data_IF_853046945529
#
_entry.id   IF_853046945529
#
_cell.length_a   1.000
_cell.length_b   1.000
_cell.length_c   1.000
_cell.angle_alpha   90.00
_cell.angle_beta   90.00
_cell.angle_gamma   90.00
#
_symmetry.space_group_name_H-M   'P 1'
#
loop_
_entity.id
_entity.type
_entity.pdbx_description
1 polymer ?
#
# COMPACT_ATOMS: atom_id res chain seq x y z
N UNK A 1 14.56 2.89 -16.72
CA UNK A 1 13.48 3.37 -15.92
C UNK A 1 12.72 4.01 -16.48
N UNK A 2 10.98 4.50 -16.59
CA UNK A 2 10.16 4.90 -17.56
C UNK A 2 9.88 5.85 -16.11
N UNK A 3 8.78 7.02 -16.55
CA UNK A 3 7.95 7.63 -15.38
C UNK A 3 7.11 8.19 -16.07
N UNK A 4 6.39 8.75 -14.94
CA UNK A 4 4.77 9.23 -15.30
C UNK A 4 4.35 10.44 -14.82
N UNK A 5 3.63 11.42 -14.54
CA UNK A 5 3.42 12.90 -13.75
C UNK A 5 2.50 13.06 -13.69
N UNK A 6 1.69 14.03 -12.88
CA UNK A 6 0.41 14.53 -12.46
C UNK A 6 0.14 15.97 -12.20
N UNK A 7 -1.17 16.85 -12.97
CA UNK A 7 -1.56 18.07 -12.27
C UNK A 7 -1.70 18.20 -11.18
N UNK A 8 -1.95 17.32 -10.28
CA UNK A 8 -3.11 16.99 -8.81
C UNK A 8 -1.89 16.25 -8.03
N UNK A 9 -2.22 16.70 -6.31
CA UNK A 9 -1.17 16.87 -5.84
C UNK A 9 -0.91 15.77 -4.59
N UNK A 10 -0.47 14.57 -5.08
CA UNK A 10 -0.24 13.49 -3.96
C UNK A 10 0.52 12.12 -4.30
N UNK A 11 1.50 11.35 -3.57
CA UNK A 11 1.68 10.33 -3.71
C UNK A 11 1.80 8.94 -4.46
N UNK A 12 1.74 8.39 -5.86
CA UNK A 12 1.12 7.08 -5.81
C UNK A 12 2.41 6.45 -6.72
N UNK A 13 2.22 4.87 -6.57
CA UNK A 13 3.35 4.09 -7.37
C UNK A 13 2.86 2.81 -8.10
N UNK A 14 2.38 2.54 -9.30
CA UNK A 14 1.56 1.89 -10.00
C UNK A 14 2.87 1.08 -10.43
N UNK A 15 2.94 -0.27 -10.14
CA UNK A 15 3.53 -1.47 -10.51
C UNK A 15 2.66 -2.62 -11.12
N UNK A 16 3.13 -3.05 -12.56
CA UNK A 16 2.47 -3.79 -13.43
C UNK A 16 3.39 -5.32 -12.70
N UNK A 17 2.59 -6.55 -12.33
CA UNK A 17 2.85 -7.26 -11.48
C UNK A 17 3.35 -8.62 -13.00
N UNK A 18 4.91 -8.47 -12.90
CA UNK A 18 5.64 -9.34 -13.60
C UNK A 18 6.32 -10.10 -12.25
N UNK A 19 6.25 -11.58 -13.24
CA UNK A 19 6.63 -12.85 -12.45
C UNK A 19 8.21 -12.47 -12.47
N UNK A 20 8.85 -12.88 -10.99
CA UNK A 20 10.14 -13.14 -11.29
C UNK A 20 10.75 -14.32 -10.76
N UNK A 21 11.45 -15.44 -11.11
CA UNK A 21 12.16 -15.99 -10.77
C UNK A 21 12.66 -16.10 -8.99
N UNK A 22 12.54 -16.93 -8.69
CA UNK A 22 12.97 -17.85 -7.24
C UNK A 22 14.30 -17.47 -6.53
N UNK A 23 14.03 -16.81 -5.32
CA UNK A 23 15.57 -16.82 -3.78
C UNK A 23 16.85 -15.86 -4.35
N UNK A 24 16.58 -14.79 -3.69
CA UNK A 24 17.96 -14.05 -2.99
C UNK A 24 17.03 -13.65 -1.77
N UNK A 25 17.02 -14.75 -0.59
CA UNK A 25 17.37 -14.43 0.86
C UNK A 25 18.09 -13.05 0.77
N UNK A 26 17.49 -12.01 1.32
CA UNK A 26 18.10 -10.43 1.67
C UNK A 26 16.92 -9.99 2.49
N UNK A 27 17.97 -9.62 3.79
CA UNK A 27 16.87 -8.87 5.40
C UNK A 27 16.99 -7.68 4.96
N UNK A 28 16.58 -7.19 5.84
CA UNK A 28 16.14 -5.38 5.73
C UNK A 28 17.39 -4.75 6.26
N UNK A 29 17.61 -3.85 5.77
CA UNK A 29 19.36 -3.45 6.04
C UNK A 29 19.13 -1.73 6.05
N UNK A 30 19.30 -0.92 6.85
CA UNK A 30 19.11 0.43 7.26
C UNK A 30 20.32 0.78 6.23
N UNK A 31 20.44 1.87 5.21
CA UNK A 31 21.29 2.59 4.59
C UNK A 31 21.67 3.33 5.81
N UNK A 32 22.96 4.37 5.58
CA UNK A 32 24.22 5.25 5.89
C UNK A 32 22.35 6.70 6.10
N UNK A 33 21.52 6.60 5.20
CA UNK A 33 20.87 7.75 5.30
C UNK A 33 19.29 7.47 5.78
N UNK A 34 19.21 6.02 6.29
CA UNK A 34 17.95 5.52 7.32
C UNK A 34 18.85 5.75 8.37
N UNK A 35 20.31 5.45 8.83
CA UNK A 35 20.57 6.15 10.06
C UNK A 35 20.73 7.73 10.63
N UNK A 36 21.25 8.36 9.34
CA UNK A 36 21.05 9.34 10.02
C UNK A 36 19.58 9.72 10.27
N UNK A 37 18.37 9.83 9.56
CA UNK A 37 16.88 10.32 10.16
C UNK A 37 17.02 9.72 10.74
N UNK A 38 17.32 8.21 11.08
CA UNK A 38 16.76 8.04 12.70
C UNK A 38 17.94 8.29 14.11
N UNK A 39 19.07 8.91 14.16
CA UNK A 39 19.98 9.58 14.70
C UNK A 39 19.26 11.08 14.90
N UNK A 40 18.14 11.30 14.39
CA UNK A 40 18.06 13.13 14.28
C UNK A 40 16.49 13.57 14.80
N UNK A 41 16.48 12.81 16.02
CA UNK A 41 15.19 13.29 16.68
C UNK A 41 13.89 13.11 15.62
N UNK A 42 13.76 12.29 14.52
CA UNK A 42 12.67 12.50 13.79
C UNK A 42 10.77 11.99 14.34
N UNK A 43 10.40 12.74 13.81
CA UNK A 43 8.99 12.69 14.10
C UNK A 43 7.99 12.71 12.90
N UNK A 44 6.78 11.73 12.62
CA UNK A 44 5.85 11.86 11.81
C UNK A 44 4.99 11.87 12.46
N UNK A 45 3.50 12.30 11.38
CA UNK A 45 2.07 11.97 11.94
C UNK A 45 1.79 10.85 11.11
N UNK A 46 1.03 10.37 12.39
CA UNK A 46 0.28 8.68 12.09
C UNK A 46 -1.42 9.28 11.09
N UNK A 47 -1.70 8.35 11.07
CA UNK A 47 -3.00 8.85 10.12
C UNK A 47 -4.27 9.22 10.81
N UNK A 48 -4.18 9.17 11.80
CA UNK A 48 -5.23 10.02 13.05
C UNK A 48 -4.59 11.19 13.70
N UNK A 49 -3.29 12.21 12.90
CA UNK A 49 -2.57 13.12 13.09
C UNK A 49 -1.97 13.50 14.27
N UNK A 50 -1.12 11.65 15.00
CA UNK A 50 -0.76 12.09 16.21
C UNK A 50 0.77 12.14 15.71
N UNK A 51 1.80 12.94 16.52
CA UNK A 51 3.35 13.09 16.18
C UNK A 51 3.86 11.82 16.87
N UNK A 52 4.25 10.82 16.16
CA UNK A 52 4.98 9.53 16.73
C UNK A 52 6.73 9.96 16.47
N UNK A 53 7.61 9.72 17.15
CA UNK A 53 8.94 9.31 17.34
C UNK A 53 9.39 7.86 16.80
N UNK A 54 10.17 8.13 15.48
CA UNK A 54 10.54 7.12 14.71
C UNK A 54 12.08 7.08 15.82
N UNK A 55 12.51 7.77 17.00
CA UNK A 55 14.01 7.66 17.41
C UNK A 55 13.84 6.97 18.60
N UNK A 56 12.59 7.10 19.15
CA UNK A 56 12.39 6.39 21.09
C UNK A 56 12.30 4.67 20.49
N UNK A 57 12.11 4.51 19.10
CA UNK A 57 12.24 3.35 18.66
C UNK A 57 13.44 2.38 18.87
N UNK A 58 14.61 2.88 18.95
CA UNK A 58 15.68 2.22 18.83
C UNK A 58 16.18 1.81 20.35
N UNK A 59 15.55 2.90 21.24
CA UNK A 59 15.63 2.38 23.06
C UNK A 59 14.57 1.60 22.89
N UNK A 60 13.28 1.60 22.29
CA UNK A 60 12.11 0.59 22.84
C UNK A 60 12.46 -0.90 21.95
N UNK A 61 13.01 -0.58 21.10
CA UNK A 61 13.37 -2.30 20.27
C UNK A 61 14.09 -3.12 21.10
N UNK A 62 14.41 -2.71 22.62
CA UNK A 62 14.95 -3.49 23.19
C UNK A 62 13.83 -4.28 24.23
N UNK A 63 12.96 -3.75 24.16
CA UNK A 63 11.74 -4.60 25.19
C UNK A 63 10.96 -5.56 24.43
N UNK A 64 10.93 -5.13 23.13
CA UNK A 64 10.28 -6.60 22.29
C UNK A 64 10.91 -7.64 22.15
N UNK A 65 11.14 -8.43 23.09
CA UNK A 65 11.42 -9.91 22.83
C UNK A 65 11.17 -10.69 21.25
N UNK A 66 9.84 -10.59 21.03
CA UNK A 66 9.31 -11.17 19.53
C UNK A 66 10.38 -11.49 19.09
N UNK A 67 10.72 -12.71 18.42
CA UNK A 67 11.34 -13.03 17.00
C UNK A 67 10.64 -12.75 15.97
N UNK A 68 11.42 -12.52 14.66
CA UNK A 68 10.94 -12.87 13.42
C UNK A 68 10.06 -14.18 12.99
N UNK A 69 10.62 -15.37 14.02
CA UNK A 69 10.04 -16.52 14.10
C UNK A 69 8.35 -16.70 14.27
N UNK A 70 8.58 -16.09 15.95
CA UNK A 70 6.90 -16.26 16.29
C UNK A 70 6.38 -15.48 15.68
N UNK A 71 6.55 -14.47 15.28
CA UNK A 71 5.87 -13.32 14.47
C UNK A 71 5.01 -14.28 13.70
N UNK A 72 6.29 -15.13 12.64
CA UNK A 72 5.66 -15.94 11.29
C UNK A 72 4.91 -16.88 11.27
N UNK A 73 4.86 -17.47 12.72
CA UNK A 73 4.10 -18.43 13.07
C UNK A 73 2.90 -18.33 13.46
N UNK A 74 2.17 -16.93 13.91
CA UNK A 74 1.09 -16.24 14.36
C UNK A 74 0.67 -15.14 13.66
N UNK A 75 0.67 -15.61 12.67
CA UNK A 75 0.13 -14.64 11.57
C UNK A 75 -1.18 -14.46 11.14
N UNK A 76 -1.76 -15.91 11.39
CA UNK A 76 -3.29 -15.84 11.45
C UNK A 76 -3.70 -15.02 12.44
N UNK A 77 -3.28 -15.27 13.68
CA UNK A 77 -4.16 -14.59 14.85
C UNK A 77 -3.57 -12.80 14.73
N UNK A 78 -2.93 -12.63 13.79
CA UNK A 78 -2.39 -10.64 13.15
C UNK A 78 -2.94 -10.28 12.40
N UNK A 79 -3.08 -10.74 11.23
CA UNK A 79 -3.51 -10.49 9.49
C UNK A 79 -4.99 -10.70 9.81
N UNK A 80 -5.50 -10.01 9.25
CA UNK A 80 -6.63 -10.22 9.01
C UNK A 80 -7.28 -9.71 7.71
N UNK A 81 -8.51 -10.03 7.01
CA UNK A 81 -8.99 -9.83 5.60
C UNK A 81 -10.44 -9.67 5.90
N UNK A 82 -10.70 -8.08 5.94
CA UNK A 82 -12.35 -8.25 5.65
C UNK A 82 -13.00 -7.83 4.43
N UNK A 83 -13.60 -8.17 4.51
CA UNK A 83 -14.54 -7.98 2.74
C UNK A 83 -15.60 -7.20 3.45
N UNK A 84 -15.57 -6.28 2.20
CA UNK A 84 -17.08 -4.90 2.28
C UNK A 84 -17.24 -5.07 0.89
N UNK A 85 -19.05 -5.11 0.60
CA UNK A 85 -19.38 -4.92 -0.48
C UNK A 85 -20.78 -4.02 -0.63
N UNK A 86 -21.65 -3.51 -1.72
CA UNK A 86 -22.48 -2.85 -1.31
C UNK A 86 -23.39 -3.32 -0.71
N UNK A 87 -23.69 -4.56 -0.10
CA UNK A 87 -24.63 -5.21 0.63
C UNK A 87 -23.67 -4.97 2.40
N UNK A 88 -23.09 -5.07 2.31
CA UNK A 88 -22.59 -5.08 4.04
C UNK A 88 -20.98 -3.84 3.96
N UNK A 89 -21.51 -2.52 3.91
CA UNK A 89 -20.45 -1.30 3.69
C UNK A 89 -20.17 -1.39 4.96
N UNK A 90 -20.72 -1.40 6.50
CA UNK A 90 -20.15 -1.10 7.72
C UNK A 90 -19.86 -2.01 8.37
N UNK A 91 -20.37 -3.14 8.54
CA UNK A 91 -20.11 -4.68 9.27
C UNK A 91 -19.40 -5.84 7.95
N UNK A 92 -17.89 -5.47 7.69
CA UNK A 92 -17.70 -6.46 6.98
C UNK A 92 -17.75 -8.23 7.35
N UNK A 93 -17.65 -9.22 6.17
CA UNK A 93 -17.51 -9.94 6.30
C UNK A 93 -15.61 -10.60 6.86
N UNK A 94 -15.93 -11.29 8.02
CA UNK A 94 -14.22 -11.64 7.69
C UNK A 94 -14.05 -13.02 7.52
N UNK A 95 -12.87 -13.05 6.41
CA UNK A 95 -12.79 -14.17 5.53
C UNK A 95 -11.23 -14.33 5.43
N UNK A 96 -10.85 -16.41 5.56
CA UNK A 96 -10.44 -16.59 6.17
C UNK A 96 -9.48 -17.53 4.87
N UNK A 97 -8.20 -17.60 4.89
CA UNK A 97 -7.41 -18.33 3.90
C UNK A 97 -7.71 -19.84 3.76
N UNK A 98 -8.06 -20.57 3.00
CA UNK A 98 -8.18 -21.70 2.60
C UNK A 98 -9.92 -22.15 3.11
N UNK A 99 -10.62 -21.35 3.60
CA UNK A 99 -11.84 -21.52 3.90
C UNK A 99 -12.44 -20.73 2.99
N UNK A 100 -13.02 -22.25 2.09
CA UNK A 100 -13.85 -21.84 1.12
C UNK A 100 -15.44 -21.61 1.50
N UNK A 101 -15.86 -22.10 3.13
CA UNK A 101 -17.02 -22.53 3.36
C UNK A 101 -17.56 -21.04 3.87
N UNK A 102 -16.70 -20.51 4.39
CA UNK A 102 -16.73 -19.13 4.91
C UNK A 102 -16.87 -17.95 3.86
N UNK A 103 -15.65 -18.27 3.00
CA UNK A 103 -15.94 -16.92 1.52
C UNK A 103 -17.73 -17.32 0.84
N UNK A 104 -17.69 -18.63 0.67
CA UNK A 104 -19.05 -18.43 0.22
C UNK A 104 -20.50 -18.15 0.62
N UNK A 105 -20.26 -18.28 2.07
CA UNK A 105 -21.15 -17.78 3.00
C UNK A 105 -21.28 -16.12 3.38
N UNK A 106 -19.82 -15.71 2.91
CA UNK A 106 -20.27 -13.98 2.53
C UNK A 106 -20.72 -13.42 1.61
N UNK A 107 -20.59 -12.27 1.60
CA UNK A 107 -20.92 -11.34 0.26
C UNK A 107 -19.87 -12.03 -0.96
N UNK A 108 -18.86 -12.40 -1.05
CA UNK A 108 -17.91 -12.45 -2.11
C UNK A 108 -18.54 -13.00 -3.37
N UNK A 109 -18.70 -12.32 -4.28
CA UNK A 109 -19.00 -12.53 -5.66
C UNK A 109 -18.02 -12.38 -6.76
N UNK A 110 -17.77 -14.17 -7.10
CA UNK A 110 -16.46 -14.04 -8.04
C UNK A 110 -16.59 -13.39 -9.22
N UNK A 111 -17.71 -12.58 -10.03
CA UNK A 111 -18.14 -12.37 -10.80
C UNK A 111 -17.67 -10.60 -11.21
N UNK A 112 -17.31 -10.40 -9.73
CA UNK A 112 -17.42 -9.07 -10.02
C UNK A 112 -15.88 -8.60 -9.34
N UNK A 113 -15.29 -7.52 -10.28
CA UNK A 113 -13.50 -6.81 -9.71
C UNK A 113 -13.31 -6.66 -8.49
N UNK A 114 -12.24 -7.29 -8.06
CA UNK A 114 -11.94 -7.35 -6.75
C UNK A 114 -10.83 -5.98 -6.43
N UNK A 115 -10.57 -5.07 -5.27
CA UNK A 115 -9.76 -4.35 -4.79
C UNK A 115 -9.25 -4.73 -3.18
N UNK A 116 -7.98 -4.84 -2.77
CA UNK A 116 -7.46 -5.33 -1.91
C UNK A 116 -7.18 -3.91 -1.29
N UNK A 117 -7.22 -3.41 0.03
CA UNK A 117 -6.31 -2.50 0.44
C UNK A 117 -5.93 -2.82 1.88
N UNK A 118 -5.14 -2.01 2.03
CA UNK A 118 -4.25 -2.35 3.40
C UNK A 118 -3.63 -0.99 3.66
N UNK A 119 -3.27 -0.50 5.28
CA UNK A 119 -3.09 0.39 6.20
C UNK A 119 -1.34 0.45 6.33
N UNK A 120 -0.96 1.52 7.03
CA UNK A 120 0.57 1.71 6.87
C UNK A 120 0.46 1.62 8.72
N UNK A 121 2.18 1.94 9.39
CA UNK A 121 2.64 1.79 10.50
C UNK A 121 1.27 2.60 11.53
N UNK A 122 1.30 2.43 12.59
CA UNK A 122 0.26 2.91 13.71
C UNK A 122 -1.17 2.93 13.20
N UNK A 123 -1.73 1.94 12.19
CA UNK A 123 -2.55 2.32 11.30
C UNK A 123 -3.91 0.32 11.76
N UNK A 124 -4.86 0.73 11.55
CA UNK A 124 -5.45 -0.43 11.31
C UNK A 124 -6.26 -0.49 10.20
N UNK A 125 -7.36 -1.21 9.66
CA UNK A 125 -8.54 -1.23 8.96
C UNK A 125 -9.28 -0.14 8.68
N UNK A 126 -9.89 0.64 10.25
CA UNK A 126 -11.02 1.31 10.43
C UNK A 126 -9.91 3.08 9.79
N UNK A 127 -8.43 3.10 9.78
CA UNK A 127 -8.50 4.26 9.51
C UNK A 127 -8.56 5.01 8.39
N UNK A 128 -8.58 6.09 8.29
CA UNK A 128 -9.05 6.97 6.73
C UNK A 128 -8.56 6.36 5.56
N UNK A 129 -6.90 5.73 5.54
CA UNK A 129 -6.10 5.47 4.55
C UNK A 129 -6.89 4.04 3.79
N UNK A 130 -7.56 3.41 4.83
CA UNK A 130 -8.59 2.32 4.51
C UNK A 130 -10.01 3.13 3.94
N UNK A 131 -10.84 3.64 4.94
CA UNK A 131 -12.40 4.17 4.83
C UNK A 131 -11.98 4.81 3.47
N UNK A 132 -11.86 5.82 3.31
CA UNK A 132 -11.69 6.79 2.36
C UNK A 132 -11.57 6.30 0.93
N UNK A 133 -10.98 5.06 0.75
CA UNK A 133 -10.68 4.81 -0.62
C UNK A 133 -11.33 3.37 -0.90
N UNK A 134 -11.57 2.35 0.51
CA UNK A 134 -13.20 1.61 0.25
C UNK A 134 -14.08 2.23 -0.20
N UNK A 135 -14.60 3.76 0.42
CA UNK A 135 -15.92 3.89 0.32
C UNK A 135 -15.80 4.69 -1.10
N UNK A 136 -14.68 4.78 -1.41
CA UNK A 136 -14.68 5.49 -3.32
C UNK A 136 -15.31 4.63 -3.73
N UNK A 137 -14.54 3.21 -3.70
CA UNK A 137 -14.80 2.05 -4.59
C UNK A 137 -16.31 1.77 -4.67
N UNK A 138 -16.92 1.52 -3.55
CA UNK A 138 -18.24 1.26 -3.46
C UNK A 138 -19.04 2.28 -3.78
N UNK A 139 -18.71 3.32 -3.86
CA UNK A 139 -19.50 4.35 -4.61
C UNK A 139 -19.83 4.33 -5.81
N UNK A 140 -18.16 3.60 -6.66
CA UNK A 140 -18.65 3.83 -7.76
C UNK A 140 -18.51 2.66 -8.93
N UNK A 141 -19.21 0.83 -7.83
CA UNK A 141 -19.57 0.19 -8.45
C UNK A 141 -19.87 -0.64 -7.67
N UNK A 142 -19.38 -2.25 -8.19
CA UNK A 142 -20.23 -3.82 -7.94
C UNK A 142 -18.61 -3.98 -7.30
N UNK A 143 -18.13 -3.59 -6.55
CA UNK A 143 -16.51 -4.57 -6.22
C UNK A 143 -16.66 -5.25 -4.99
N UNK A 144 -15.38 -6.23 -4.97
CA UNK A 144 -15.10 -7.31 -4.19
C UNK A 144 -13.89 -6.00 -3.12
N UNK A 145 -14.55 -5.44 -2.22
CA UNK A 145 -13.71 -4.68 -1.33
C UNK A 145 -12.63 -5.09 0.15
N UNK A 146 -11.89 -5.89 -0.36
CA UNK A 146 -10.95 -6.44 0.72
C UNK A 146 -9.76 -5.71 1.48
N UNK A 147 -10.13 -4.97 2.64
CA UNK A 147 -9.55 -4.55 3.77
C UNK A 147 -8.45 -5.67 4.58
N UNK A 148 -6.92 -5.72 4.37
CA UNK A 148 -6.07 -6.10 5.52
C UNK A 148 -5.90 -5.45 6.84
N UNK A 149 -6.35 -5.93 7.57
CA UNK A 149 -5.92 -5.35 9.03
C UNK A 149 -4.99 -6.08 9.53
N UNK A 150 -3.59 -5.67 9.93
CA UNK A 150 -2.24 -6.20 10.82
C UNK A 150 -2.00 -5.34 11.35
N UNK A 151 -2.86 -4.62 12.09
CA UNK A 151 -3.03 -3.73 13.51
C UNK A 151 -2.30 -3.84 14.50
N UNK A 152 -2.57 -5.87 14.57
CA UNK A 152 -1.65 -6.26 15.93
C UNK A 152 -0.11 -5.73 15.52
N UNK A 153 0.21 -6.04 14.73
CA UNK A 153 1.87 -5.49 13.80
C UNK A 153 1.97 -4.16 14.20
N UNK A 154 1.51 -3.31 13.66
CA UNK A 154 1.39 -2.10 12.80
C UNK A 154 1.63 -1.15 13.90
N UNK A 155 1.25 -1.20 15.19
CA UNK A 155 1.46 -0.72 16.71
C UNK A 155 2.35 -0.34 17.05
N UNK A 156 3.32 -1.69 17.12
CA UNK A 156 4.65 -1.84 17.26
C UNK A 156 5.87 -0.82 16.92
N UNK A 157 7.20 -0.64 17.81
CA UNK A 157 8.01 0.21 17.58
C UNK A 157 8.61 0.33 15.52
N UNK A 158 8.59 1.03 14.96
CA UNK A 158 9.12 0.93 13.30
C UNK A 158 9.96 0.30 13.06
N UNK A 159 11.11 0.29 13.23
CA UNK A 159 12.31 -0.80 13.02
C UNK A 159 11.70 -2.26 13.35
N UNK A 160 10.83 -2.21 14.61
CA UNK A 160 9.87 -4.27 14.55
C UNK A 160 9.45 -4.27 13.91
N UNK A 161 8.50 -3.27 13.46
CA UNK A 161 7.34 -3.36 12.30
C UNK A 161 8.31 -3.64 10.89
N UNK A 162 8.75 -2.99 10.85
CA UNK A 162 9.44 -2.57 9.36
C UNK A 162 10.42 -4.13 9.08
N UNK A 163 10.96 -5.13 9.96
CA UNK A 163 11.69 -6.17 9.65
C UNK A 163 10.57 -7.16 9.20
N UNK A 164 9.25 -6.66 9.68
CA UNK A 164 8.36 -7.87 9.52
C UNK A 164 6.85 -7.64 8.13
N UNK A 165 6.98 -6.36 7.64
CA UNK A 165 6.64 -6.10 6.18
C UNK A 165 6.74 -7.08 4.92
N UNK A 166 7.71 -7.78 5.20
CA UNK A 166 8.41 -8.81 4.15
C UNK A 166 7.50 -10.37 4.66
N UNK A 167 7.16 -10.66 6.08
CA UNK A 167 6.50 -11.75 6.06
C UNK A 167 5.03 -11.31 5.75
N UNK A 168 4.65 -10.18 6.32
CA UNK A 168 3.19 -9.71 6.30
C UNK A 168 2.64 -9.98 4.45
N UNK A 169 3.75 -9.51 3.51
CA UNK A 169 3.30 -9.34 2.28
C UNK A 169 3.15 -11.20 1.60
N UNK A 170 4.12 -12.09 2.31
CA UNK A 170 4.26 -13.36 2.25
C UNK A 170 2.80 -13.96 2.30
N UNK A 171 2.46 -13.62 3.56
CA UNK A 171 1.27 -14.21 4.01
C UNK A 171 0.02 -13.51 3.41
N UNK A 172 0.11 -12.31 2.86
CA UNK A 172 -0.82 -11.79 2.13
C UNK A 172 -1.00 -12.34 0.48
N UNK A 173 0.38 -12.92 0.31
CA UNK A 173 0.17 -13.24 -1.12
C UNK A 173 -0.77 -15.07 -1.27
N UNK A 174 -0.54 -15.92 0.11
CA UNK A 174 -1.10 -16.77 0.52
C UNK A 174 -2.91 -16.52 0.01
N UNK A 175 -3.45 -15.31 0.89
CA UNK A 175 -4.86 -15.24 0.47
C UNK A 175 -5.23 -14.93 -0.91
N UNK A 176 -4.18 -14.21 -1.68
CA UNK A 176 -4.18 -13.51 -2.88
C UNK A 176 -4.43 -15.02 -3.99
N UNK A 177 -3.54 -15.87 -3.65
CA UNK A 177 -3.68 -17.39 -4.63
C UNK A 177 -4.34 -18.37 -4.24
N UNK A 178 -4.80 -18.33 -2.56
CA UNK A 178 -6.34 -18.86 -2.13
C UNK A 178 -7.88 -18.30 -3.09
N UNK A 179 -7.66 -16.89 -3.38
CA UNK A 179 -8.76 -16.40 -3.88
C UNK A 179 -8.52 -16.53 -5.58
N UNK A 180 -7.05 -16.74 -6.46
CA UNK A 180 -7.61 -17.22 -7.43
C UNK A 180 -7.79 -18.24 -7.76
N UNK A 181 -7.40 -19.54 -7.04
CA UNK A 181 -7.12 -20.49 -6.94
C UNK A 181 -9.18 -21.19 -7.23
N UNK A 182 -9.88 -20.22 -6.06
CA UNK A 182 -11.28 -20.59 -5.90
C UNK A 182 -12.07 -19.35 -6.87
N UNK A 183 -11.32 -18.99 -8.11
CA UNK A 183 -12.00 -18.19 -8.83
C UNK A 183 -12.20 -16.89 -9.62
N UNK A 184 -11.15 -16.19 -8.26
CA UNK A 184 -11.19 -14.51 -8.64
C UNK A 184 -10.26 -14.42 -9.44
N UNK A 185 -10.82 -13.45 -10.88
CA UNK A 185 -9.68 -12.78 -11.80
C UNK A 185 -9.23 -11.95 -10.97
N UNK A 186 -8.03 -12.21 -11.70
CA UNK A 186 -6.64 -11.45 -11.03
C UNK A 186 -6.51 -10.08 -12.22
N UNK A 187 -6.66 -10.76 -13.31
CA UNK A 187 -6.62 -9.21 -14.54
C UNK A 187 -8.07 -8.08 -14.10
N UNK A 188 -8.44 -8.13 -13.31
CA UNK A 188 -9.25 -7.20 -12.51
C UNK A 188 -9.37 -6.96 -11.36
N UNK A 189 -8.35 -7.91 -10.97
CA UNK A 189 -7.75 -7.19 -9.28
C UNK A 189 -6.67 -5.75 -9.31
N UNK A 190 -7.34 -5.03 -8.00
CA UNK A 190 -6.35 -4.26 -7.60
C UNK A 190 -5.93 -3.70 -6.12
N UNK A 191 -4.59 -3.97 -5.96
CA UNK A 191 -4.47 -3.62 -4.51
C UNK A 191 -3.92 -2.23 -4.46
N UNK A 192 -3.84 -2.08 -3.30
CA UNK A 192 -3.48 -0.47 -2.70
C UNK A 192 -3.09 -0.31 -1.64
N UNK A 193 -1.96 0.08 -1.11
CA UNK A 193 -1.26 0.36 0.00
C UNK A 193 -0.56 1.63 0.72
N UNK A 194 -1.03 1.64 1.44
CA UNK A 194 -0.22 3.24 2.32
C UNK A 194 0.76 2.92 3.32
N UNK A 195 1.94 3.83 2.98
CA UNK A 195 2.93 3.98 4.09
C UNK A 195 3.58 2.27 3.97
N UNK A 196 4.21 1.90 5.45
CA UNK A 196 4.33 1.01 5.18
C UNK A 196 3.09 -0.49 3.97
N UNK A 197 2.32 -0.25 4.42
CA UNK A 197 0.99 -0.83 3.23
C UNK A 197 1.66 -1.45 2.00
N UNK A 198 1.96 0.04 1.65
CA UNK A 198 2.30 -0.11 -0.01
C UNK A 198 3.80 -1.09 -0.65
N UNK A 199 4.65 -1.61 0.52
CA UNK A 199 5.70 -2.78 0.87
C UNK A 199 4.34 -4.13 1.16
N UNK A 200 3.59 -3.89 1.69
CA UNK A 200 2.93 -5.47 1.98
C UNK A 200 2.28 -5.73 0.55
N UNK A 201 1.51 -4.83 0.18
CA UNK A 201 0.79 -5.13 -1.41
C UNK A 201 1.86 -5.18 -2.49
N UNK A 202 3.11 -4.82 -2.42
CA UNK A 202 3.87 -5.12 -3.88
C UNK A 202 4.48 -6.03 -3.41
N UNK A 203 4.53 -6.77 -2.18
CA UNK A 203 5.61 -7.84 -1.83
C UNK A 203 4.10 -9.00 -2.23
N UNK A 204 3.20 -8.76 -1.76
CA UNK A 204 2.38 -9.74 -1.65
C UNK A 204 1.88 -10.28 -3.33
N UNK A 205 1.94 -9.25 -4.02
CA UNK A 205 2.16 -9.57 -5.41
C UNK A 205 3.20 -10.27 -6.30
N UNK A 206 4.34 -9.83 -5.73
CA UNK A 206 5.63 -10.51 -5.95
C UNK A 206 5.59 -11.59 -5.91
N UNK A 207 5.46 -12.23 -4.45
CA UNK A 207 5.41 -13.54 -3.88
C UNK A 207 3.98 -14.50 -4.12
N UNK A 208 2.82 -13.58 -5.07
CA UNK A 208 1.48 -14.48 -5.48
C UNK A 208 2.38 -14.86 -7.18
N UNK A 209 1.17 -16.08 -7.48
CA UNK A 209 1.77 -17.51 -8.51
C UNK A 209 1.11 -16.17 -9.84
N UNK A 210 -0.07 -15.82 -9.80
CA UNK A 210 -0.83 -14.99 -10.42
C UNK A 210 -0.04 -13.80 -10.79
N UNK A 211 -0.74 -12.89 -11.73
CA UNK A 211 -0.52 -11.89 -11.60
C UNK A 211 -1.61 -10.82 -11.57
N UNK A 212 -1.88 -9.58 -10.50
CA UNK A 212 -2.89 -8.70 -10.55
C UNK A 212 -2.77 -7.30 -11.54
N UNK A 213 -3.63 -7.13 -11.65
CA UNK A 213 -3.53 -6.13 -12.96
C UNK A 213 -3.30 -5.00 -12.19
N UNK A 214 -2.95 -4.42 -11.41
CA UNK A 214 -2.64 -2.92 -10.56
C UNK A 214 -2.07 -3.06 -8.85
N UNK A 215 -0.77 -2.91 -9.15
CA UNK A 215 -0.37 -2.70 -7.63
C UNK A 215 -0.09 -1.40 -7.30
N UNK A 216 -0.88 -0.52 -6.23
CA UNK A 216 -1.14 1.00 -6.03
C UNK A 216 -0.24 1.67 -4.78
N UNK A 217 1.28 1.58 -4.44
CA UNK A 217 1.93 2.35 -3.35
C UNK A 217 1.14 3.87 -2.70
N UNK A 218 0.69 4.09 -1.86
CA UNK A 218 0.76 5.52 -1.60
C UNK A 218 1.39 6.51 -0.70
N UNK A 219 2.64 6.93 -1.21
CA UNK A 219 3.40 7.08 -0.41
C UNK A 219 4.54 6.35 0.45
N UNK A 220 4.83 5.35 -0.05
CA UNK A 220 5.61 4.27 0.13
C UNK A 220 6.60 4.42 1.64
N UNK A 221 6.56 3.94 2.64
CA UNK A 221 7.97 4.30 3.85
C UNK A 221 9.27 4.36 3.07
N UNK A 222 10.21 5.25 3.36
CA UNK A 222 11.36 5.23 3.03
C UNK A 222 12.38 4.51 3.92
N UNK A 223 12.37 4.70 5.69
CA UNK A 223 13.57 4.36 6.50
C UNK A 223 13.13 2.80 6.53
N UNK A 224 14.44 2.20 6.15
CA UNK A 224 14.98 0.61 5.78
C UNK A 224 14.66 0.21 4.65
N UNK A 225 14.24 1.40 3.34
CA UNK A 225 13.29 0.62 2.37
C UNK A 225 14.35 1.61 1.11
N UNK A 226 15.06 2.83 1.22
CA UNK A 226 15.22 3.43 0.08
C UNK A 226 16.73 2.88 -0.04
N UNK A 227 17.55 2.09 0.44
CA UNK A 227 18.46 1.03 -0.12
C UNK A 227 18.09 -0.73 -0.28
N UNK A 228 16.71 -0.82 -0.03
CA UNK A 228 16.33 -2.38 -0.11
C UNK A 228 16.19 -3.19 -1.50
N UNK A 229 16.66 -4.06 -1.68
CA UNK A 229 16.64 -4.59 -3.18
C UNK A 229 15.12 -5.09 -3.69
N UNK A 230 15.11 -5.37 -4.76
CA UNK A 230 14.07 -5.80 -5.40
C UNK A 230 13.68 -6.98 -4.83
N UNK A 231 12.23 -6.96 -4.19
CA UNK A 231 11.43 -8.05 -3.58
C UNK A 231 11.71 -7.66 -2.34
N UNK A 232 12.09 -7.07 -1.48
CA UNK A 232 12.09 -6.56 -0.40
C UNK A 232 11.09 -4.92 -0.08
N UNK A 233 10.94 -4.72 -1.27
CA UNK A 233 9.64 -3.70 -1.69
C UNK A 233 9.41 -3.03 -2.26
N UNK A 234 7.77 -2.68 -2.70
CA UNK A 234 7.41 -2.11 -3.59
C UNK A 234 8.41 -1.39 -4.90
N UNK A 235 7.92 -1.98 -5.83
CA UNK A 235 8.90 -1.67 -6.88
C UNK A 235 8.60 -0.25 -7.47
N UNK A 236 9.20 0.87 -7.81
CA UNK A 236 8.85 2.14 -8.45
C UNK A 236 8.47 2.68 -9.78
N UNK A 237 7.51 2.72 -9.74
CA UNK A 237 6.95 3.84 -11.11
C UNK A 237 5.54 4.53 -10.74
N UNK A 238 5.59 5.74 -10.84
CA UNK A 238 4.42 6.88 -11.23
C UNK A 238 5.44 8.12 -10.09
N UNK A 239 5.37 9.40 -10.08
CA UNK A 239 5.85 10.52 -9.27
C UNK A 239 5.00 11.42 -9.81
N UNK A 240 3.78 11.98 -9.09
CA UNK A 240 2.49 13.26 -8.89
C UNK A 240 3.95 14.09 -8.19
N UNK A 241 3.43 15.57 -9.02
CA UNK A 241 4.69 17.03 -9.12
C UNK A 241 5.58 16.45 -8.69
N UNK A 242 6.08 15.22 -9.45
CA UNK A 242 8.10 15.32 -9.37
C UNK A 242 8.69 14.55 -7.93
N UNK A 243 7.64 14.05 -6.98
CA UNK A 243 7.95 13.41 -6.12
C UNK A 243 8.66 14.25 -4.95
N UNK A 244 7.51 15.65 -4.56
CA UNK A 244 8.14 16.61 -3.80
C UNK A 244 6.72 17.34 -3.14
N UNK A 245 6.60 17.80 -2.35
CA UNK A 245 5.75 18.51 -1.39
C UNK A 245 4.46 18.55 -1.97
N UNK A 246 3.15 17.96 -1.15
CA UNK A 246 2.35 18.13 -2.03
C UNK A 246 1.19 19.26 -1.33
N UNK A 247 0.20 19.47 -2.93
CA UNK A 247 -0.47 21.31 -2.39
C UNK A 247 -1.72 21.12 -1.70
N UNK A 248 -1.51 22.08 -0.55
CA UNK A 248 -2.10 22.40 0.59
C UNK A 248 -1.18 22.11 2.24
N UNK A 249 -0.12 21.52 2.16
CA UNK A 249 0.77 21.31 2.17
C UNK A 249 2.22 22.15 3.06
N UNK A 250 1.47 23.35 3.12
CA UNK A 250 2.37 24.75 3.22
C UNK A 250 3.59 24.42 4.36
N UNK A 251 3.28 24.13 5.11
CA UNK A 251 3.72 23.59 6.61
C UNK A 251 4.36 21.48 6.68
N UNK A 252 4.95 21.96 5.57
CA UNK A 252 5.41 19.93 5.57
C UNK A 252 6.50 20.04 6.45
N UNK A 253 6.40 19.29 7.74
CA UNK A 253 7.60 19.41 8.50
C UNK A 253 7.65 17.70 9.02
N UNK A 254 8.83 17.20 8.40
CA UNK A 254 8.86 15.57 8.13
C UNK A 254 8.31 15.27 7.04
N UNK A 255 7.74 15.85 6.05
CA UNK A 255 6.49 14.96 5.61
C UNK A 255 5.40 14.42 5.36
N UNK A 256 4.94 14.75 6.72
CA UNK A 256 3.63 14.25 7.51
C UNK A 256 1.97 14.91 6.61
N UNK A 257 2.14 15.88 6.18
CA UNK A 257 1.01 16.48 5.46
C UNK A 257 1.03 15.84 3.73
N UNK A 258 2.03 15.64 3.39
CA UNK A 258 2.10 15.02 2.39
C UNK A 258 1.91 13.36 2.07
N UNK A 259 2.14 12.62 3.43
CA UNK A 259 2.25 11.26 3.31
C UNK A 259 0.44 10.99 3.93
N UNK A 260 -0.65 12.00 4.51
CA UNK A 260 -1.95 11.85 4.82
C UNK A 260 -2.04 11.79 3.63
N UNK A 261 -1.75 13.18 2.75
CA UNK A 261 -2.65 13.58 1.53
C UNK A 261 -2.40 12.61 0.40
N UNK A 262 -1.46 11.50 0.68
CA UNK A 262 -1.38 10.17 -0.56
C UNK A 262 -3.09 9.50 -0.38
N UNK A 263 -3.46 9.19 0.51
CA UNK A 263 -4.63 8.30 0.18
C UNK A 263 -5.51 9.29 0.13
N UNK A 264 -5.73 10.26 0.70
CA UNK A 264 -6.79 11.44 0.07
C UNK A 264 -7.06 12.02 -1.34
N UNK A 265 -5.87 11.56 -1.85
CA UNK A 265 -6.23 12.48 -3.39
C UNK A 265 -6.56 10.96 -4.11
N UNK A 266 -6.06 9.83 -3.45
CA UNK A 266 -6.56 8.73 -4.58
C UNK A 266 -7.95 8.56 -4.41
N UNK A 267 -8.74 8.53 -3.63
CA UNK A 267 -10.17 8.52 -3.02
C UNK A 267 -10.65 9.32 -3.78
N UNK A 268 -10.08 11.08 -3.21
CA UNK A 268 -10.96 11.72 -4.63
C UNK A 268 -10.79 11.05 -6.09
N UNK A 269 -9.71 10.64 -6.68
CA UNK A 269 -9.80 10.44 -8.24
C UNK A 269 -10.72 9.18 -8.31
N UNK A 270 -10.95 8.29 -7.84
CA UNK A 270 -11.71 7.25 -7.68
C UNK A 270 -13.41 8.23 -8.27
N UNK A 271 -13.84 8.94 -7.40
CA UNK A 271 -14.85 9.56 -7.00
C UNK A 271 -14.90 10.62 -8.26
N UNK A 272 -13.54 11.06 -8.98
CA UNK A 272 -13.70 12.20 -9.79
C UNK A 272 -13.96 12.05 -11.34
N UNK A 273 -15.33 12.85 -11.61
CA UNK A 273 -15.73 12.48 -13.18
C UNK A 273 -14.75 12.37 -14.21
N UNK A 274 -13.67 13.82 -13.73
CA UNK A 274 -12.51 14.22 -15.18
C UNK A 274 -11.56 13.06 -15.04
N UNK A 275 -11.28 12.63 -13.54
CA UNK A 275 -10.11 11.45 -12.89
C UNK A 275 -9.21 12.55 -13.44
N UNK A 276 -7.68 11.96 -12.91
CA UNK A 276 -6.33 12.76 -11.99
C UNK A 276 -5.37 12.26 -13.31
N UNK A 277 -5.22 12.73 -14.21
CA UNK A 277 -4.20 13.18 -15.56
C UNK A 277 -2.69 12.49 -15.68
N UNK A 278 -2.44 11.84 -15.22
CA UNK A 278 -0.81 11.55 -15.64
C UNK A 278 -0.23 11.45 -16.79
N UNK A 279 0.65 11.77 -16.91
CA UNK A 279 1.61 12.15 -18.14
C UNK A 279 2.76 11.57 -18.41
N UNK A 280 3.00 10.81 -18.91
CA UNK A 280 4.83 9.58 -19.42
C UNK A 280 5.65 10.86 -19.40
N UNK A 281 6.45 11.49 -18.69
CA UNK A 281 7.80 11.97 -18.65
C UNK A 281 8.96 11.59 -17.81
N UNK A 282 10.04 11.50 -18.81
CA UNK A 282 11.64 11.58 -18.36
C UNK A 282 11.77 12.19 -17.14
N UNK A 283 11.19 13.41 -16.70
CA UNK A 283 11.38 14.26 -15.52
C UNK A 283 10.47 15.20 -15.09
N UNK A 284 10.21 15.49 -14.05
CA UNK A 284 9.51 16.53 -13.57
C UNK A 284 9.62 17.76 -14.20
N UNK A 285 10.79 18.20 -14.28
CA UNK A 285 11.47 19.52 -15.03
C UNK A 285 10.82 19.30 -16.41
N UNK A 286 11.26 18.27 -17.24
CA UNK A 286 10.22 18.51 -18.83
C UNK A 286 8.58 18.11 -18.62
N UNK A 287 8.18 17.90 -17.64
CA UNK A 287 6.82 17.78 -17.62
C UNK A 287 6.38 18.96 -17.51
N UNK A 288 7.16 20.10 -16.42
CA UNK A 288 6.81 21.41 -16.12
C UNK A 288 6.77 22.42 -17.62
N UNK A 289 7.79 21.69 -18.48
CA UNK A 289 7.92 22.65 -19.58
C UNK A 289 7.10 22.44 -20.69
N UNK A 290 6.10 21.21 -20.08
CA UNK A 290 5.28 20.66 -21.75
C UNK A 290 5.95 19.78 -22.57
N UNK A 291 6.98 19.35 -22.18
CA UNK A 291 7.99 18.58 -23.10
C UNK A 291 7.90 16.86 -23.37
N UNK A 292 6.86 16.81 -22.49
CA UNK A 292 6.28 15.03 -22.18
C UNK A 292 5.73 15.05 -23.50
N UNK A 293 5.77 13.38 -23.70
CA UNK A 293 4.83 13.02 -24.87
C UNK A 293 3.41 12.89 -25.03
N UNK A 294 2.85 13.58 -25.54
CA UNK A 294 1.46 13.71 -25.21
C UNK A 294 0.30 12.31 -25.25
N UNK A 295 0.77 11.21 -26.23
CA UNK A 295 0.24 9.93 -26.78
C UNK A 295 -0.10 8.86 -25.41
N UNK A 296 0.82 9.19 -24.15
CA UNK A 296 0.80 8.21 -23.09
C UNK A 296 0.14 8.96 -21.84
N UNK A 297 -1.08 9.13 -21.73
CA UNK A 297 -1.70 9.31 -20.47
C UNK A 297 -2.41 8.11 -19.52
N UNK A 298 -2.20 8.04 -18.47
CA UNK A 298 -3.21 7.31 -17.21
C UNK A 298 -4.08 7.93 -16.49
N UNK A 299 -5.40 7.23 -15.87
CA UNK A 299 -5.80 8.03 -14.83
C UNK A 299 -5.49 7.44 -13.62
N UNK A 300 -5.03 7.98 -12.68
CA UNK A 300 -5.16 7.80 -11.02
C UNK A 300 -6.51 7.14 -10.77
N UNK A 301 -5.96 6.13 -9.80
CA UNK A 301 -7.57 5.33 -8.90
C UNK A 301 -8.00 4.29 -10.43
N UNK A 302 -6.90 3.91 -11.76
CA UNK A 302 -7.33 3.11 -12.57
C UNK A 302 -8.58 2.53 -12.92
N UNK A 303 -9.32 4.14 -13.55
CA UNK A 303 -10.89 4.45 -14.77
C UNK A 303 -9.75 4.13 -16.21
N UNK A 304 -10.24 2.84 -16.82
CA UNK A 304 -10.02 2.52 -18.08
C UNK A 304 -11.41 3.22 -18.47
N UNK A 305 -11.63 4.29 -18.82
CA UNK A 305 -12.78 4.72 -20.51
C UNK A 305 -13.23 4.23 -21.02
#
# INVERSE_FOLDING_TARGET
>A
MQSYFLIVFAFFYIANGLSVPEEIENQFQLGPEDIRLLNSNLYVLDDDHNLVSLTTDLLNAEENTESERDTMMDLHNRVYFYLYTANNRIYPDAISINDLESLKKSNFNFNRPTRIITHGWMNSHNSDSCILIRDAYLNQGDYNVIVIDWSKISINPYLWTSRRVKMIGQYVSTMLNFLEKEGMDLSTTTMVGHSLGAHVVGLAARYAKGTVNYVIGLDPALPGFNGAKIGSRISQDFYPNGGIRQAGCIIDVGGACSHLRAYQFFAESINSKVGFHAKKCSSYWRYKLGLCNRKLSLIMGGRVN
#
